data_IF_271094414882
#
_entry.id   IF_271094414882
#
_cell.length_a   1.000
_cell.length_b   1.000
_cell.length_c   1.000
_cell.angle_alpha   90.00
_cell.angle_beta   90.00
_cell.angle_gamma   90.00
#
_symmetry.space_group_name_H-M   'P 1'
#
loop_
_entity.id
_entity.type
_entity.pdbx_description
1 polymer ?
#
# COMPACT_ATOMS: atom_id res chain seq x y z
N UNK A 1 -22.78 13.84 37.23
CA UNK A 1 -22.83 12.53 37.22
C UNK A 1 -22.68 11.43 36.15
N UNK A 2 -21.72 10.86 35.43
CA UNK A 2 -22.07 10.44 34.23
C UNK A 2 -23.92 9.18 34.36
N UNK A 3 -24.07 9.69 33.41
CA UNK A 3 -25.61 8.84 33.29
C UNK A 3 -25.56 7.81 33.00
N UNK A 4 -26.17 6.46 33.71
CA UNK A 4 -25.82 5.21 33.69
C UNK A 4 -26.61 4.89 32.00
N UNK A 5 -27.41 5.49 31.70
CA UNK A 5 -28.11 5.29 30.18
C UNK A 5 -26.94 6.12 29.10
N UNK A 6 -25.88 7.00 29.25
CA UNK A 6 -24.94 7.20 27.99
C UNK A 6 -23.76 6.25 28.26
N UNK A 7 -23.24 5.94 29.65
CA UNK A 7 -22.33 4.71 29.74
C UNK A 7 -23.05 3.46 28.67
N UNK A 8 -24.18 2.82 28.99
CA UNK A 8 -24.99 1.84 28.60
C UNK A 8 -24.88 2.01 27.23
N UNK A 9 -25.25 3.32 26.47
CA UNK A 9 -25.22 3.88 25.39
C UNK A 9 -23.76 3.69 24.55
N UNK A 10 -22.95 4.36 25.27
CA UNK A 10 -21.55 3.81 24.77
C UNK A 10 -21.02 2.42 24.53
N UNK A 11 -21.44 1.48 25.85
CA UNK A 11 -20.89 0.12 25.60
C UNK A 11 -21.96 -0.38 24.20
N UNK A 12 -22.93 -0.21 23.84
CA UNK A 12 -23.73 -0.85 22.77
C UNK A 12 -22.94 -0.20 21.63
N UNK A 13 -22.56 0.83 21.42
CA UNK A 13 -21.80 1.46 20.22
C UNK A 13 -20.47 0.61 20.06
N UNK A 14 -19.68 0.65 20.95
CA UNK A 14 -18.45 -0.03 21.10
C UNK A 14 -18.58 -1.74 20.97
N UNK A 15 -19.75 -2.09 20.89
CA UNK A 15 -19.90 -3.67 20.90
C UNK A 15 -20.02 -4.00 19.48
N UNK A 16 -20.94 -2.49 18.87
CA UNK A 16 -21.38 -2.63 17.02
C UNK A 16 -20.04 -2.45 16.35
N UNK A 17 -19.09 -1.59 16.94
CA UNK A 17 -18.07 -1.07 16.13
C UNK A 17 -16.92 -2.64 16.24
N UNK A 18 -16.99 -2.97 17.08
CA UNK A 18 -15.81 -4.71 17.36
C UNK A 18 -16.45 -5.09 16.66
N UNK A 19 -17.77 -6.07 16.75
CA UNK A 19 -18.42 -6.20 15.81
C UNK A 19 -18.49 -5.98 13.88
N UNK A 20 -18.41 -4.84 13.66
CA UNK A 20 -17.82 -4.84 12.26
C UNK A 20 -16.20 -4.70 11.87
N UNK A 21 -14.94 -4.38 13.04
CA UNK A 21 -13.66 -4.31 12.93
C UNK A 21 -13.60 -6.12 12.78
N UNK A 22 -14.14 -7.13 13.92
CA UNK A 22 -13.61 -7.85 13.62
C UNK A 22 -14.39 -9.24 12.28
N UNK A 23 -15.21 -8.18 11.42
CA UNK A 23 -15.79 -8.65 9.87
C UNK A 23 -14.94 -8.49 9.00
N UNK A 24 -14.50 -6.49 8.93
CA UNK A 24 -13.40 -6.86 8.41
C UNK A 24 -12.31 -7.39 8.11
N UNK A 25 -11.98 -7.51 9.54
CA UNK A 25 -10.22 -8.53 9.90
C UNK A 25 -10.65 -10.31 9.00
N UNK A 26 -12.05 -10.55 8.83
CA UNK A 26 -11.69 -12.05 8.70
C UNK A 26 -12.33 -12.07 6.95
N UNK A 27 -12.66 -10.47 6.57
CA UNK A 27 -13.06 -10.68 4.95
C UNK A 27 -11.61 -10.07 4.75
N UNK A 28 -11.06 -9.35 5.09
CA UNK A 28 -9.23 -9.16 4.98
C UNK A 28 -8.15 -10.11 4.73
N UNK A 29 -8.57 -11.13 5.87
CA UNK A 29 -8.19 -12.24 5.36
C UNK A 29 -8.58 -13.24 4.66
N UNK A 30 -9.36 -13.35 4.16
CA UNK A 30 -10.40 -13.94 3.10
C UNK A 30 -9.45 -13.46 1.81
N UNK A 31 -9.40 -12.06 1.66
CA UNK A 31 -8.58 -11.38 0.77
C UNK A 31 -7.37 -11.44 0.22
N UNK A 32 -6.49 -11.63 1.40
CA UNK A 32 -4.38 -11.64 1.47
C UNK A 32 -4.17 -12.97 0.78
N UNK A 33 -5.57 -14.10 1.21
CA UNK A 33 -5.34 -15.70 0.36
C UNK A 33 -5.17 -15.37 -1.61
N UNK A 34 -6.03 -14.56 -1.74
CA UNK A 34 -6.39 -14.57 -3.33
C UNK A 34 -5.31 -13.39 -3.70
N UNK A 35 -4.51 -12.49 -3.09
CA UNK A 35 -3.51 -11.35 -3.37
C UNK A 35 -2.60 -12.47 -3.52
N UNK A 36 -2.06 -13.00 -2.20
CA UNK A 36 -0.63 -13.79 -2.02
C UNK A 36 -0.82 -14.56 -3.77
N UNK A 37 -1.78 -15.39 -3.73
CA UNK A 37 -1.93 -16.38 -4.87
C UNK A 37 -1.52 -16.29 -6.16
N UNK A 38 -1.78 -14.63 -6.58
CA UNK A 38 -1.53 -14.05 -7.74
C UNK A 38 -0.39 -13.70 -7.91
N UNK A 39 0.59 -13.36 -6.78
CA UNK A 39 1.94 -12.60 -6.41
C UNK A 39 2.99 -14.16 -6.67
N UNK A 40 2.40 -15.50 -6.06
CA UNK A 40 2.92 -16.33 -6.04
C UNK A 40 3.18 -16.64 -7.58
N UNK A 41 1.94 -16.73 -8.21
CA UNK A 41 1.57 -17.17 -9.62
C UNK A 41 2.86 -16.02 -10.97
N UNK A 42 2.74 -14.78 -10.30
CA UNK A 42 3.29 -13.73 -11.48
C UNK A 42 5.23 -13.98 -10.89
N UNK A 43 5.48 -14.56 -9.80
CA UNK A 43 7.17 -14.48 -9.18
C UNK A 43 7.54 -15.33 -10.48
N UNK A 44 7.60 -16.79 -10.91
CA UNK A 44 8.33 -17.06 -11.81
C UNK A 44 8.32 -16.71 -13.08
N UNK A 45 7.31 -16.24 -13.49
CA UNK A 45 7.50 -15.29 -14.49
C UNK A 45 9.06 -13.82 -14.63
N UNK A 46 8.02 -13.22 -13.85
CA UNK A 46 9.53 -12.09 -13.39
C UNK A 46 10.75 -12.72 -12.99
N UNK A 47 10.94 -13.86 -12.21
CA UNK A 47 12.23 -14.20 -12.41
C UNK A 47 12.95 -14.65 -13.60
N UNK A 48 12.38 -15.39 -14.06
CA UNK A 48 12.79 -16.21 -15.66
C UNK A 48 13.28 -14.87 -16.12
N UNK A 49 12.46 -13.51 -16.66
CA UNK A 49 12.46 -12.73 -17.08
C UNK A 49 13.95 -11.66 -16.39
N UNK A 50 14.52 -11.60 -15.16
CA UNK A 50 15.64 -11.01 -14.95
C UNK A 50 16.62 -12.11 -15.02
N UNK A 51 16.50 -12.88 -14.78
CA UNK A 51 17.32 -14.45 -15.68
C UNK A 51 18.14 -14.05 -17.04
N UNK A 52 16.94 -13.60 -17.76
CA UNK A 52 17.19 -13.13 -19.67
C UNK A 52 17.95 -12.43 -19.56
N UNK A 53 17.27 -11.39 -18.46
CA UNK A 53 17.93 -9.99 -18.87
C UNK A 53 19.27 -9.75 -18.25
N UNK A 54 20.03 -10.51 -16.92
CA UNK A 54 20.72 -10.60 -16.61
C UNK A 54 22.09 -11.10 -17.30
N UNK A 55 21.37 -12.39 -18.23
CA UNK A 55 22.40 -12.90 -19.31
C UNK A 55 22.63 -11.97 -20.41
N UNK A 56 21.56 -11.30 -20.88
CA UNK A 56 21.75 -10.25 -21.94
C UNK A 56 22.44 -9.33 -21.63
N UNK A 57 22.95 -8.81 -20.30
CA UNK A 57 23.61 -7.51 -19.91
C UNK A 57 25.28 -7.74 -19.97
N UNK A 58 25.19 -8.72 -19.49
CA UNK A 58 26.80 -9.40 -19.86
C UNK A 58 27.35 -9.56 -21.16
N UNK A 59 26.70 -9.58 -22.17
CA UNK A 59 26.48 -9.66 -23.71
C UNK A 59 26.84 -8.22 -24.34
N UNK A 60 25.54 -7.77 -23.94
CA UNK A 60 24.74 -6.57 -24.39
C UNK A 60 25.96 -5.11 -24.45
N UNK A 61 26.69 -5.24 -24.04
CA UNK A 61 28.32 -3.95 -24.25
C UNK A 61 28.18 -3.23 -25.49
N UNK A 62 27.20 -3.58 -26.52
CA UNK A 62 27.23 -2.71 -27.73
C UNK A 62 25.59 -2.28 -27.79
N UNK A 63 25.13 -2.66 -26.96
CA UNK A 63 23.05 -3.20 -27.54
C UNK A 63 22.88 -1.38 -27.17
N UNK A 64 22.61 -0.57 -28.03
CA UNK A 64 22.35 0.76 -27.72
C UNK A 64 20.30 0.49 -27.90
N UNK A 65 20.06 0.89 -26.72
CA UNK A 65 18.28 0.72 -26.65
C UNK A 65 17.61 1.58 -25.45
N UNK A 66 16.79 2.84 -25.95
CA UNK A 66 16.64 4.05 -25.22
C UNK A 66 16.37 3.53 -24.22
N UNK A 67 15.59 2.21 -23.08
CA UNK A 67 15.41 1.94 -22.22
C UNK A 67 16.59 2.06 -21.18
N UNK A 68 17.65 1.65 -21.92
CA UNK A 68 18.85 1.37 -21.09
C UNK A 68 19.58 2.81 -21.14
N UNK A 69 19.25 3.67 -21.52
CA UNK A 69 20.23 4.67 -22.04
C UNK A 69 19.96 5.98 -20.71
N UNK A 70 21.18 5.68 -20.21
CA UNK A 70 20.93 6.89 -19.20
C UNK A 70 20.82 8.18 -19.31
N UNK A 71 20.39 9.01 -19.41
CA UNK A 71 20.42 10.64 -19.33
C UNK A 71 21.19 11.63 -18.85
N UNK A 72 22.36 12.15 -19.24
CA UNK A 72 23.24 12.85 -19.14
C UNK A 72 22.78 13.98 -18.01
N UNK A 73 21.60 14.38 -18.14
CA UNK A 73 21.64 15.46 -17.23
C UNK A 73 19.65 15.18 -17.33
N UNK A 74 20.02 14.93 -15.20
CA UNK A 74 18.44 14.57 -15.16
C UNK A 74 17.68 15.99 -15.02
N UNK A 75 16.66 16.24 -15.49
CA UNK A 75 15.74 17.67 -15.48
C UNK A 75 14.33 17.24 -14.95
N UNK A 76 14.04 16.45 -15.26
CA UNK A 76 12.56 16.03 -15.23
C UNK A 76 12.69 14.10 -15.05
N UNK A 77 11.38 14.20 -13.67
CA UNK A 77 11.83 12.69 -13.25
C UNK A 77 9.45 12.46 -13.22
N UNK A 78 9.28 11.29 -13.37
CA UNK A 78 8.19 10.68 -13.46
C UNK A 78 8.10 9.45 -12.08
N UNK A 79 6.93 9.85 -11.22
CA UNK A 79 6.74 8.71 -10.18
C UNK A 79 5.34 8.15 -10.42
N UNK A 80 5.73 7.31 -10.29
CA UNK A 80 4.02 5.98 -10.08
C UNK A 80 4.33 5.41 -8.84
N UNK A 81 3.17 6.33 -8.29
CA UNK A 81 2.80 6.15 -6.92
C UNK A 81 1.62 5.38 -6.19
N UNK A 82 1.77 4.12 -6.20
CA UNK A 82 0.79 2.82 -5.79
C UNK A 82 0.71 2.83 -4.24
N UNK A 83 -0.90 3.33 -4.23
CA UNK A 83 -1.61 3.22 -2.94
C UNK A 83 -3.12 2.82 -3.04
N UNK A 84 -3.52 2.54 -1.79
CA UNK A 84 -5.03 2.16 -2.18
C UNK A 84 -6.07 2.51 -2.29
N UNK A 85 -7.21 1.94 -2.71
CA UNK A 85 -8.83 3.13 -3.19
C UNK A 85 -9.66 3.11 -1.38
N UNK A 86 -9.00 2.58 -0.49
CA UNK A 86 -9.76 2.59 0.67
C UNK A 86 -9.03 2.31 1.95
N UNK A 87 -9.42 3.20 2.91
CA UNK A 87 -8.82 3.56 4.35
C UNK A 87 -8.48 1.97 4.89
N UNK A 88 -8.55 2.47 6.22
CA UNK A 88 -8.15 1.52 7.40
C UNK A 88 -8.00 0.88 7.26
N UNK A 89 -6.24 0.42 6.48
CA UNK A 89 -5.12 0.01 6.98
C UNK A 89 -3.70 0.57 7.53
N UNK A 90 -4.49 0.91 8.66
CA UNK A 90 -3.13 1.56 9.39
C UNK A 90 -2.41 2.58 8.59
N UNK A 91 -1.30 2.55 8.85
CA UNK A 91 0.32 3.83 8.12
C UNK A 91 0.30 3.31 6.43
N UNK A 92 -0.11 2.32 5.67
CA UNK A 92 0.21 1.36 4.52
C UNK A 92 0.12 2.69 3.47
N UNK A 93 -0.68 3.75 3.45
CA UNK A 93 -1.03 4.38 2.60
C UNK A 93 0.08 5.60 2.38
N UNK A 94 0.51 5.88 4.00
CA UNK A 94 1.23 7.02 4.17
C UNK A 94 2.81 6.26 4.27
N UNK A 95 3.06 5.13 4.27
CA UNK A 95 4.20 4.67 4.13
C UNK A 95 4.68 5.23 2.66
N UNK A 96 3.63 5.10 1.87
CA UNK A 96 4.39 5.09 0.08
C UNK A 96 4.28 6.77 0.23
N UNK A 97 2.67 7.41 0.42
CA UNK A 97 2.87 9.06 -0.08
C UNK A 97 3.50 9.69 0.39
N UNK A 98 4.01 9.82 1.66
CA UNK A 98 5.19 10.68 2.60
C UNK A 98 6.28 10.76 1.75
N UNK A 99 7.14 9.48 1.56
CA UNK A 99 8.47 8.99 0.81
C UNK A 99 8.19 9.53 -1.02
N UNK A 100 7.08 9.57 -1.24
CA UNK A 100 6.74 10.32 -3.00
C UNK A 100 6.94 11.88 -2.96
N UNK A 101 6.23 12.28 -1.99
CA UNK A 101 5.77 13.51 -1.74
C UNK A 101 7.74 14.04 -1.06
N UNK A 102 8.02 13.62 -0.14
CA UNK A 102 9.40 13.94 0.19
C UNK A 102 10.46 14.34 -0.81
N UNK A 103 10.50 12.69 -1.85
CA UNK A 103 11.57 12.41 -3.14
C UNK A 103 11.33 14.19 -4.19
N UNK A 104 10.11 14.24 -4.23
CA UNK A 104 9.99 15.26 -5.36
C UNK A 104 10.26 16.56 -4.85
N UNK A 105 9.83 16.77 -2.89
CA UNK A 105 10.48 18.29 -2.86
C UNK A 105 11.99 18.49 -3.13
N UNK A 106 13.00 16.78 -2.63
CA UNK A 106 14.05 16.85 -3.16
C UNK A 106 14.60 17.16 -4.00
N UNK A 107 14.12 16.36 -5.01
CA UNK A 107 14.26 16.93 -6.67
C UNK A 107 13.83 18.33 -6.84
N UNK A 108 12.24 18.93 -7.03
CA UNK A 108 12.56 20.27 -7.01
C UNK A 108 13.90 21.29 -6.30
N UNK A 109 14.30 20.70 -4.99
CA UNK A 109 15.82 21.77 -4.46
C UNK A 109 16.64 21.79 -5.22
N UNK A 110 16.69 20.50 -6.24
CA UNK A 110 17.72 19.80 -7.37
C UNK A 110 17.69 21.20 -8.54
N UNK A 111 16.42 21.71 -8.71
CA UNK A 111 16.07 21.93 -10.13
C UNK A 111 15.05 21.11 -11.04
N UNK A 112 14.99 19.54 -10.22
CA UNK A 112 13.97 18.71 -11.51
C UNK A 112 12.98 18.79 -11.44
N UNK A 113 12.20 18.72 -12.39
CA UNK A 113 10.65 18.70 -12.25
C UNK A 113 10.10 17.30 -11.80
N UNK A 114 9.14 17.39 -10.98
CA UNK A 114 8.60 15.85 -11.15
C UNK A 114 7.15 15.98 -11.53
N UNK A 115 6.65 14.93 -12.16
CA UNK A 115 5.06 14.14 -12.33
C UNK A 115 4.60 13.06 -11.48
N UNK A 116 3.77 12.92 -11.87
CA UNK A 116 2.74 11.84 -11.28
C UNK A 116 1.87 11.04 -12.29
N UNK A 117 1.90 9.42 -12.05
CA UNK A 117 1.32 8.90 -12.40
C UNK A 117 0.50 8.10 -10.74
N UNK A 118 -0.89 8.35 -10.52
CA UNK A 118 -1.38 8.35 -9.47
C UNK A 118 -2.41 6.85 -9.10
N UNK A 119 -1.95 6.08 -8.92
CA UNK A 119 -2.44 5.02 -8.52
C UNK A 119 -3.28 4.46 -7.09
N UNK A 120 -4.77 4.40 -7.21
CA UNK A 120 -5.66 4.35 -6.15
C UNK A 120 -6.10 5.63 -5.56
N UNK A 121 -7.32 5.88 -5.21
CA UNK A 121 -7.89 7.16 -4.10
C UNK A 121 -7.48 7.95 -3.09
N UNK A 122 -6.64 7.28 -2.42
CA UNK A 122 -5.73 7.66 -1.72
C UNK A 122 -4.46 8.30 -2.07
N UNK A 123 -3.91 8.30 -3.07
CA UNK A 123 -2.88 8.72 -3.60
C UNK A 123 -3.62 9.88 -4.48
N UNK A 124 -4.57 9.82 -5.54
CA UNK A 124 -5.53 10.91 -5.80
C UNK A 124 -5.68 11.95 -5.05
N UNK A 125 -6.64 11.50 -4.05
CA UNK A 125 -7.04 12.70 -3.09
C UNK A 125 -5.74 13.52 -1.84
N UNK A 126 -4.88 12.62 -2.19
CA UNK A 126 -3.45 12.90 -1.28
C UNK A 126 -2.94 14.60 -2.05
N UNK A 127 -2.57 13.54 -3.06
CA UNK A 127 -1.95 14.82 -4.17
C UNK A 127 -2.70 16.15 -4.39
N UNK A 128 -4.09 15.54 -4.81
CA UNK A 128 -4.88 16.47 -5.62
C UNK A 128 -4.73 17.90 -4.34
N UNK A 129 -4.94 17.51 -3.32
CA UNK A 129 -5.25 18.48 -1.48
C UNK A 129 -3.96 19.42 -1.72
N UNK A 130 -2.85 18.95 -2.17
CA UNK A 130 -1.88 19.94 -2.35
C UNK A 130 -1.63 20.67 -3.78
N UNK A 131 -2.39 20.49 -4.60
CA UNK A 131 -2.59 21.45 -5.78
C UNK A 131 -1.91 20.10 -6.89
N UNK A 132 -1.34 19.28 -6.96
CA UNK A 132 -0.42 18.47 -7.36
C UNK A 132 -1.55 18.05 -8.61
N UNK A 133 -1.49 17.94 -9.73
CA UNK A 133 -2.44 17.23 -10.39
C UNK A 133 -1.70 16.51 -11.66
N UNK A 134 -2.00 14.95 -11.37
CA UNK A 134 -1.31 13.91 -11.86
C UNK A 134 -1.51 13.61 -13.74
N UNK A 135 -0.33 12.90 -14.11
CA UNK A 135 -0.48 13.56 -16.32
C UNK A 135 -1.58 12.11 -16.17
N UNK A 136 -1.25 10.78 -15.47
CA UNK A 136 -2.70 9.67 -15.10
C UNK A 136 -2.62 9.58 -14.34
N UNK A 137 -4.29 8.92 -13.72
CA UNK A 137 -4.96 8.70 -12.77
C UNK A 137 -5.56 6.87 -12.73
N UNK A 138 -5.53 5.92 -11.80
CA UNK A 138 -6.26 4.93 -11.84
C UNK A 138 -6.95 4.82 -10.74
N UNK A 139 -8.09 5.01 -10.75
CA UNK A 139 -9.26 4.56 -9.46
C UNK A 139 -9.20 3.32 -9.67
N UNK A 140 -9.82 2.22 -8.35
CA UNK A 140 -10.37 1.12 -8.35
C UNK A 140 -9.35 -0.29 -8.58
N UNK A 141 -8.37 0.24 -8.59
CA UNK A 141 -7.02 -0.62 -8.82
C UNK A 141 -6.92 -1.54 -7.52
N UNK A 142 -6.81 -0.84 -6.92
CA UNK A 142 -5.62 -1.69 -5.47
C UNK A 142 -6.60 -2.89 -5.05
N UNK A 143 -8.33 -3.48 -5.66
CA UNK A 143 -8.60 -4.72 -4.79
C UNK A 143 -8.36 -5.70 -5.96
N UNK A 144 -8.17 -5.67 -7.16
CA UNK A 144 -7.98 -6.59 -8.38
C UNK A 144 -7.23 -6.09 -9.41
N UNK A 145 -6.02 -6.04 -9.16
CA UNK A 145 -5.03 -4.92 -9.92
C UNK A 145 -5.13 -6.16 -11.72
N UNK A 146 -5.35 -5.15 -12.68
CA UNK A 146 -5.44 -6.36 -13.94
C UNK A 146 -3.65 -5.88 -14.76
N UNK A 147 -3.13 -7.24 -15.49
CA UNK A 147 -2.26 -6.79 -16.46
C UNK A 147 -2.71 -5.84 -17.38
N UNK A 148 -3.94 -5.26 -18.23
CA UNK A 148 -3.96 -4.62 -19.17
C UNK A 148 -3.50 -3.05 -18.09
N UNK A 149 -3.80 -2.75 -17.09
CA UNK A 149 -3.96 -1.60 -16.19
C UNK A 149 -2.48 -1.18 -15.90
N UNK A 150 -1.15 -2.30 -15.84
CA UNK A 150 0.38 -2.15 -15.91
C UNK A 150 0.60 -1.89 -17.15
N UNK A 151 -0.25 -3.00 -18.31
CA UNK A 151 0.19 -2.63 -19.43
C UNK A 151 0.45 -0.96 -20.23
N UNK A 152 -1.17 -0.08 -19.56
CA UNK A 152 -1.43 1.29 -19.89
C UNK A 152 -0.27 2.12 -18.99
N UNK A 153 0.22 1.93 -18.03
CA UNK A 153 0.94 2.61 -17.51
C UNK A 153 2.48 2.39 -17.54
N UNK A 154 2.70 1.05 -17.99
CA UNK A 154 3.99 0.36 -18.99
C UNK A 154 4.57 1.38 -20.17
N UNK A 155 3.25 1.29 -21.14
CA UNK A 155 3.88 1.86 -22.38
C UNK A 155 3.43 3.64 -22.28
N UNK A 156 3.12 4.31 -21.36
CA UNK A 156 2.96 5.69 -21.13
C UNK A 156 4.42 6.22 -20.58
N UNK A 157 4.81 5.47 -19.74
CA UNK A 157 6.24 5.29 -19.26
C UNK A 157 7.26 5.36 -20.03
N UNK A 158 7.21 4.11 -21.09
CA UNK A 158 7.77 3.87 -22.04
C UNK A 158 8.25 5.28 -22.85
N UNK A 159 7.19 5.32 -23.43
CA UNK A 159 7.23 6.55 -24.56
C UNK A 159 7.47 7.49 -23.69
N UNK A 160 6.82 8.61 -22.56
CA UNK A 160 7.80 9.31 -22.25
C UNK A 160 8.99 9.57 -22.53
N UNK A 161 9.71 8.33 -21.67
CA UNK A 161 11.14 8.35 -21.55
C UNK A 161 12.06 8.18 -23.20
N UNK A 162 11.55 7.17 -23.83
CA UNK A 162 12.25 6.78 -25.19
C UNK A 162 11.94 7.85 -25.84
N UNK A 163 11.06 9.02 -25.94
CA UNK A 163 11.17 10.08 -26.22
C UNK A 163 11.53 11.71 -25.45
N UNK A 164 12.58 11.37 -24.82
CA UNK A 164 13.40 12.19 -23.58
C UNK A 164 12.13 13.33 -23.18
N UNK A 165 10.95 13.05 -22.95
CA UNK A 165 10.58 14.04 -22.23
C UNK A 165 10.22 13.44 -20.60
N UNK A 166 10.87 12.42 -20.12
CA UNK A 166 11.66 12.29 -18.76
C UNK A 166 12.70 11.35 -18.67
N UNK A 167 13.30 11.86 -17.24
CA UNK A 167 14.84 11.36 -17.72
C UNK A 167 14.86 10.02 -16.34
N UNK A 168 14.11 10.21 -16.04
CA UNK A 168 14.24 9.25 -14.44
C UNK A 168 12.29 8.64 -14.30
N UNK A 169 11.91 7.35 -13.95
CA UNK A 169 10.61 6.82 -13.36
C UNK A 169 11.09 5.70 -12.54
N UNK A 170 10.36 6.49 -11.07
CA UNK A 170 10.32 5.55 -10.08
C UNK A 170 8.80 5.19 -9.82
N UNK A 171 8.88 3.95 -9.30
CA UNK A 171 7.60 3.47 -8.60
C UNK A 171 7.89 3.24 -7.02
N UNK A 172 7.16 3.42 -6.39
CA UNK A 172 6.36 3.58 -5.08
C UNK A 172 5.37 2.88 -5.02
N UNK A 173 5.93 2.10 -4.04
CA UNK A 173 4.78 1.44 -3.63
C UNK A 173 5.35 0.05 -2.29
N UNK A 174 4.47 -0.48 -1.75
CA UNK A 174 4.53 -1.39 -0.21
C UNK A 174 4.91 -2.90 -1.13
N UNK A 175 6.19 -3.54 -0.64
CA UNK A 175 6.26 -4.46 -0.91
C UNK A 175 5.89 -5.69 0.46
N UNK A 176 5.28 -6.70 0.14
CA UNK A 176 5.02 -7.63 0.99
C UNK A 176 5.79 -8.38 1.10
N UNK A 177 6.61 -8.47 2.41
CA UNK A 177 7.54 -9.40 2.87
C UNK A 177 6.69 -10.58 3.67
N UNK A 178 5.35 -10.27 4.43
CA UNK A 178 4.57 -11.29 4.28
C UNK A 178 3.47 -10.79 5.20
N UNK A 179 2.41 -11.48 5.37
CA UNK A 179 0.71 -11.32 5.60
C UNK A 179 0.44 -10.45 6.76
N UNK A 180 1.62 -9.98 7.53
CA UNK A 180 1.90 -8.71 8.63
C UNK A 180 2.75 -7.83 8.23
N UNK A 181 3.60 -7.83 7.69
CA UNK A 181 4.56 -6.50 7.52
C UNK A 181 4.81 -6.66 6.12
N UNK A 182 4.86 -5.03 5.98
CA UNK A 182 4.97 -4.34 4.29
C UNK A 182 6.33 -3.55 4.52
N UNK A 183 7.09 -3.52 3.32
CA UNK A 183 7.96 -2.64 3.71
C UNK A 183 8.04 -1.65 2.24
N UNK A 184 8.17 -0.27 2.94
CA UNK A 184 7.67 0.80 1.42
C UNK A 184 9.19 0.64 1.09
N UNK A 185 8.96 0.44 -0.91
CA UNK A 185 10.34 0.37 -1.59
C UNK A 185 9.75 1.77 -2.81
N UNK A 186 10.65 2.08 -3.08
CA UNK A 186 11.01 3.16 -4.08
C UNK A 186 11.94 2.34 -5.25
N UNK A 187 11.57 1.92 -6.11
CA UNK A 187 12.22 1.37 -7.36
C UNK A 187 12.33 1.92 -8.75
N UNK A 188 13.60 2.16 -8.76
CA UNK A 188 14.10 2.78 -10.37
C UNK A 188 13.41 1.64 -11.49
N UNK A 189 12.32 2.58 -12.47
CA UNK A 189 11.85 1.41 -13.41
C UNK A 189 12.36 1.84 -14.85
N UNK A 190 13.21 3.16 -14.96
CA UNK A 190 13.85 3.95 -16.06
C UNK A 190 14.88 4.80 -15.43
N UNK A 191 16.22 4.12 -16.29
CA UNK A 191 16.39 3.99 -17.36
C UNK A 191 16.72 2.48 -16.45
N UNK A 192 16.59 1.53 -17.07
CA UNK A 192 16.80 0.07 -16.73
C UNK A 192 17.99 -0.26 -16.46
N UNK A 193 18.53 -0.03 -15.41
CA UNK A 193 20.01 -0.75 -14.51
C UNK A 193 20.09 -2.14 -14.50
N UNK A 194 20.59 -2.87 -15.52
CA UNK A 194 21.01 -4.44 -15.66
C UNK A 194 21.91 -4.79 -15.40
N UNK A 195 22.75 -3.83 -14.45
CA UNK A 195 24.35 -4.43 -13.19
C UNK A 195 24.00 -4.01 -12.45
N UNK A 196 22.29 -3.84 -11.90
CA UNK A 196 21.96 -3.86 -10.69
C UNK A 196 20.77 -5.39 -10.96
N UNK A 197 20.69 -6.23 -12.02
CA UNK A 197 20.07 -7.64 -11.56
C UNK A 197 20.95 -8.55 -11.49
N UNK A 198 21.02 -8.73 -10.17
CA UNK A 198 22.04 -9.66 -9.82
C UNK A 198 21.58 -11.34 -10.67
N UNK A 199 22.08 -12.33 -11.32
CA UNK A 199 21.79 -13.35 -11.55
C UNK A 199 21.98 -13.66 -10.24
N UNK A 200 20.99 -14.97 -9.66
CA UNK A 200 21.30 -15.86 -8.40
C UNK A 200 22.11 -16.54 -9.13
N UNK A 201 24.04 -17.05 -8.83
CA UNK A 201 24.84 -17.43 -9.24
C UNK A 201 24.46 -18.88 -9.54
N UNK A 202 23.59 -19.71 -10.74
CA UNK A 202 24.05 -21.12 -11.16
C UNK A 202 25.25 -20.89 -11.63
N UNK A 203 26.22 -21.21 -10.69
CA UNK A 203 27.90 -21.18 -11.65
C UNK A 203 28.18 -21.90 -12.94
N UNK A 204 26.95 -22.02 -14.09
CA UNK A 204 27.37 -22.44 -15.43
C UNK A 204 26.65 -20.99 -15.86
N UNK A 205 27.90 -20.45 -16.83
CA UNK A 205 27.26 -19.37 -18.35
C UNK A 205 26.92 -20.26 -19.14
N UNK A 206 25.55 -20.15 -19.32
CA UNK A 206 24.45 -20.57 -20.42
C UNK A 206 24.67 -19.87 -20.95
N UNK A 207 25.23 -20.54 -22.29
CA UNK A 207 25.39 -19.94 -23.29
C UNK A 207 24.13 -19.48 -23.82
N UNK A 208 23.07 -18.74 -24.10
CA UNK A 208 22.17 -18.75 -24.72
C UNK A 208 22.63 -17.88 -26.21
N UNK A 209 21.68 -18.64 -27.16
CA UNK A 209 22.05 -18.30 -28.73
C UNK A 209 20.52 -17.33 -28.93
N UNK A 210 20.67 -16.17 -29.35
CA UNK A 210 19.59 -15.31 -29.74
C UNK A 210 19.11 -15.08 -30.82
N UNK A 211 18.07 -15.68 -31.25
CA UNK A 211 17.53 -15.95 -32.34
C UNK A 211 16.54 -14.24 -32.80
N UNK A 212 16.51 -13.60 -33.66
CA UNK A 212 16.86 -13.62 -34.41
C UNK A 212 18.39 -12.52 -34.30
N UNK A 213 18.86 -11.93 -33.66
CA UNK A 213 19.66 -11.42 -32.89
C UNK A 213 19.39 -10.23 -31.58
N UNK A 214 20.70 -10.20 -30.62
CA UNK A 214 20.31 -9.66 -29.63
C UNK A 214 19.53 -8.66 -29.88
N UNK A 215 19.26 -7.57 -30.41
CA UNK A 215 18.66 -6.10 -30.72
C UNK A 215 17.11 -6.36 -30.79
N UNK A 216 16.78 -7.05 -31.35
CA UNK A 216 15.37 -7.89 -31.60
C UNK A 216 15.17 -8.59 -30.51
N UNK A 217 15.80 -9.37 -29.92
CA UNK A 217 14.86 -9.98 -28.64
C UNK A 217 15.32 -8.96 -27.38
N UNK A 218 16.12 -7.69 -27.19
CA UNK A 218 15.98 -6.71 -26.78
C UNK A 218 14.73 -5.32 -26.79
N UNK A 219 14.60 -5.56 -27.90
CA UNK A 219 13.09 -4.74 -27.88
C UNK A 219 11.89 -5.08 -28.00
N UNK A 220 12.12 -6.41 -27.69
CA UNK A 220 10.50 -7.51 -27.04
C UNK A 220 10.94 -7.44 -25.64
N UNK A 221 11.78 -7.29 -25.09
CA UNK A 221 12.32 -7.95 -23.79
C UNK A 221 11.83 -6.91 -22.83
N UNK A 222 12.77 -5.59 -23.19
CA UNK A 222 12.77 -4.44 -22.11
C UNK A 222 11.10 -4.10 -22.16
N UNK A 223 10.57 -4.12 -22.70
CA UNK A 223 9.01 -3.41 -22.85
C UNK A 223 8.05 -4.44 -21.66
N UNK A 224 8.41 -5.55 -21.97
CA UNK A 224 7.66 -6.90 -21.50
C UNK A 224 8.67 -6.52 -19.89
N UNK A 225 9.33 -6.42 -20.00
CA UNK A 225 10.09 -6.02 -18.36
C UNK A 225 9.48 -5.03 -17.71
N UNK A 226 8.83 -3.54 -18.13
CA UNK A 226 8.51 -2.93 -17.66
C UNK A 226 7.25 -3.14 -17.24
N UNK A 227 6.46 -3.98 -18.44
CA UNK A 227 4.73 -3.91 -17.88
C UNK A 227 4.96 -4.99 -16.56
N UNK A 228 5.86 -5.95 -16.80
CA UNK A 228 5.77 -7.20 -15.52
C UNK A 228 6.18 -6.33 -14.23
N UNK A 229 7.37 -5.52 -14.12
CA UNK A 229 7.43 -4.65 -12.83
C UNK A 229 5.91 -4.05 -12.77
N UNK A 230 5.58 -2.80 -13.06
CA UNK A 230 4.78 -2.23 -12.72
C UNK A 230 3.72 -3.00 -12.46
N UNK A 231 3.34 -4.38 -12.64
CA UNK A 231 1.95 -5.37 -12.66
C UNK A 231 2.25 -5.83 -11.28
N UNK A 232 3.57 -6.36 -10.76
CA UNK A 232 4.38 -6.95 -9.87
C UNK A 232 3.92 -5.82 -8.88
N UNK A 233 4.35 -4.28 -8.95
CA UNK A 233 4.29 -3.06 -7.63
C UNK A 233 3.05 -3.34 -7.78
N UNK A 234 1.68 -3.38 -8.91
CA UNK A 234 0.52 -3.01 -8.23
C UNK A 234 -0.32 -4.42 -7.41
N UNK A 235 0.32 -6.01 -7.94
CA UNK A 235 -0.21 -7.20 -7.03
C UNK A 235 0.29 -7.03 -5.90
N UNK A 236 1.77 -6.74 -5.52
CA UNK A 236 2.19 -6.80 -4.49
C UNK A 236 1.79 -5.87 -3.36
N UNK A 237 1.57 -4.79 -3.90
CA UNK A 237 0.96 -3.54 -3.00
C UNK A 237 -0.27 -3.96 -2.41
N UNK A 238 -1.31 -4.66 -3.48
CA UNK A 238 -2.44 -5.02 -3.47
C UNK A 238 -2.58 -5.85 -2.35
N UNK A 239 -1.65 -7.17 -2.14
CA UNK A 239 -2.09 -8.13 -0.74
C UNK A 239 -1.08 -7.48 0.65
N UNK A 240 0.05 -6.89 -0.15
CA UNK A 240 0.17 -5.77 0.96
C UNK A 240 -0.96 -4.66 1.60
N UNK A 241 -1.75 -3.89 1.01
CA UNK A 241 -3.28 -3.44 1.45
C UNK A 241 -3.68 -4.40 2.46
N UNK A 242 -3.59 -5.80 1.84
CA UNK A 242 -4.91 -6.60 2.89
C UNK A 242 -4.39 -7.36 4.02
N UNK A 243 -2.99 -7.39 4.39
CA UNK A 243 -2.29 -7.81 5.13
C UNK A 243 -2.27 -6.72 6.70
N UNK A 244 -2.03 -4.68 6.00
CA UNK A 244 -1.99 -4.27 6.47
C UNK A 244 -3.72 -4.23 7.20
N UNK A 245 -4.18 -3.89 6.29
CA UNK A 245 -6.06 -3.66 6.90
C UNK A 245 -6.01 -4.57 7.62
N UNK A 246 -5.95 -6.15 7.66
CA UNK A 246 -6.07 -7.16 8.57
C UNK A 246 -5.46 -7.00 10.38
N UNK A 247 -4.43 -6.16 9.83
CA UNK A 247 -3.55 -5.72 11.12
C UNK A 247 -3.98 -4.80 11.96
N UNK A 248 -4.60 -3.81 11.35
CA UNK A 248 -5.32 -2.43 11.65
C UNK A 248 -6.47 -2.76 12.40
N UNK A 249 -7.60 -3.88 11.73
CA UNK A 249 -9.05 -4.25 12.47
C UNK A 249 -8.94 -5.11 13.45
N UNK A 250 -7.67 -5.92 13.22
CA UNK A 250 -7.26 -6.55 14.83
C UNK A 250 -7.46 -6.17 16.19
N UNK A 251 -6.35 -4.93 15.39
CA UNK A 251 -5.86 -4.21 16.92
C UNK A 251 -6.82 -3.40 17.05
N UNK A 252 -8.08 -3.05 16.53
CA UNK A 252 -8.90 -1.94 16.67
C UNK A 252 -9.44 -2.51 16.95
N UNK A 253 -10.20 -4.14 17.15
CA UNK A 253 -11.20 -4.94 17.52
C UNK A 253 -10.61 -5.52 19.10
N UNK A 254 -8.84 -5.60 19.45
CA UNK A 254 -8.34 -5.61 20.71
C UNK A 254 -8.92 -4.24 21.35
N UNK A 255 -8.61 -3.28 20.68
CA UNK A 255 -8.89 -2.22 21.46
C UNK A 255 -9.96 -1.96 21.79
N UNK A 256 -11.38 -2.48 21.31
CA UNK A 256 -12.61 -2.17 21.17
C UNK A 256 -13.15 -2.80 22.37
N UNK A 257 -12.55 -4.03 22.66
CA UNK A 257 -12.37 -5.06 23.66
C UNK A 257 -12.17 -4.71 24.68
N UNK A 258 -11.08 -3.82 25.71
CA UNK A 258 -10.65 -3.31 26.19
C UNK A 258 -11.54 -1.75 26.87
N UNK A 259 -11.81 -0.90 25.84
CA UNK A 259 -12.51 -0.16 25.92
C UNK A 259 -14.35 -0.84 26.43
N UNK A 260 -14.90 -1.68 26.08
CA UNK A 260 -15.66 -2.49 26.62
C UNK A 260 -15.82 -2.57 27.98
N UNK A 261 -14.59 -3.84 28.34
CA UNK A 261 -14.32 -3.77 29.85
C UNK A 261 -14.31 -2.95 30.50
N UNK A 262 -13.70 -1.22 30.37
CA UNK A 262 -13.65 -0.61 30.94
C UNK A 262 -14.61 0.19 31.65
N UNK A 263 -15.42 0.60 30.15
CA UNK A 263 -16.64 1.28 30.11
C UNK A 263 -17.78 0.21 31.62
N UNK A 264 -17.74 -1.55 31.23
CA UNK A 264 -18.59 -2.20 31.85
C UNK A 264 -18.04 -1.95 33.15
N UNK A 265 -16.73 -1.91 33.87
CA UNK A 265 -16.56 -1.63 35.17
C UNK A 265 -16.92 0.00 35.98
N UNK A 266 -16.91 0.65 35.04
CA UNK A 266 -17.51 2.11 34.99
C UNK A 266 -19.06 1.79 35.35
N UNK A 267 -19.93 1.60 34.72
CA UNK A 267 -21.50 1.12 34.54
C UNK A 267 -21.68 0.48 35.99
N UNK A 268 -21.08 -0.46 36.57
CA UNK A 268 -21.17 -1.18 37.69
C UNK A 268 -21.02 -0.68 38.95
N UNK A 269 -19.66 0.24 38.62
CA UNK A 269 -19.11 1.35 39.86
C UNK A 269 -20.79 2.18 40.07
N UNK A 270 -21.07 3.18 38.96
CA UNK A 270 -21.99 4.01 38.73
C UNK A 270 -23.21 3.45 39.21
N UNK A 271 -24.02 2.03 38.96
CA UNK A 271 -25.33 1.61 39.08
C UNK A 271 -25.04 1.31 40.32
N UNK A 272 -23.77 0.67 40.99
CA UNK A 272 -23.82 0.35 42.76
C UNK A 272 -24.35 1.82 43.31
N UNK A 273 -23.64 3.04 42.90
CA UNK A 273 -23.50 4.21 43.85
C UNK A 273 -25.25 4.59 43.46
N UNK A 274 -25.87 4.53 42.30
CA UNK A 274 -27.10 5.33 42.21
C UNK A 274 -27.60 4.15 43.76
N UNK A 275 -27.89 2.95 43.16
CA UNK A 275 -28.52 2.06 44.29
C UNK A 275 -28.25 2.41 45.84
N UNK A 276 -26.89 2.83 46.03
CA UNK A 276 -26.66 2.96 47.17
C UNK A 276 -27.35 4.39 48.11
N UNK A 277 -27.73 5.39 46.63
CA UNK A 277 -28.38 6.73 46.97
C UNK A 277 -29.68 6.79 47.08
N UNK A 278 -30.22 6.04 46.05
CA UNK A 278 -31.60 5.59 46.18
C UNK A 278 -32.17 5.29 47.65
N UNK A 279 -31.26 3.73 48.00
CA UNK A 279 -31.41 3.35 49.29
C UNK A 279 -31.46 4.19 50.38
N UNK A 280 -30.14 5.14 50.51
CA UNK A 280 -29.93 6.32 51.58
C UNK A 280 -31.40 7.02 51.59
N UNK A 281 -31.77 7.55 50.69
CA UNK A 281 -33.14 8.23 50.46
C UNK A 281 -34.05 8.03 50.94
N UNK A 282 -34.37 7.05 50.57
CA UNK A 282 -35.79 5.84 51.02
C UNK A 282 -35.49 5.73 52.50
N UNK A 283 -34.27 5.67 52.97
CA UNK A 283 -34.12 5.30 54.62
C UNK A 283 -34.02 6.54 55.56
N UNK A 284 -33.51 7.53 54.72
CA UNK A 284 -33.67 8.61 55.38
C UNK A 284 -34.98 9.89 55.62
N UNK A 285 -35.68 9.26 54.46
CA UNK A 285 -37.31 9.75 54.29
C UNK A 285 -38.12 8.83 55.48
N UNK A 286 -37.95 7.69 55.38
CA UNK A 286 -38.54 6.94 56.46
C UNK A 286 -38.46 6.60 57.80
N UNK A 287 -37.17 7.61 58.48
CA UNK A 287 -36.43 8.29 59.56
C UNK A 287 -37.54 9.38 59.72
N UNK A 288 -37.25 10.23 58.84
CA UNK A 288 -37.83 11.26 58.67
C UNK A 288 -39.38 11.38 59.50
N UNK A 289 -40.22 10.22 58.70
CA UNK A 289 -41.69 9.93 58.70
C UNK A 289 -42.07 9.48 60.28
N UNK A 290 -40.74 8.97 60.93
CA UNK A 290 -41.10 8.80 62.30
C UNK A 290 -40.41 9.44 63.29
N UNK A 291 -40.33 10.79 62.76
CA UNK A 291 -40.02 11.87 63.92
C UNK A 291 -40.93 12.68 64.01
N UNK A 292 -42.04 12.79 63.15
CA UNK A 292 -43.26 13.49 63.44
C UNK A 292 -44.28 12.86 63.60
N UNK A 293 -44.28 11.34 64.14
CA UNK A 293 -45.67 10.75 65.31
C UNK A 293 -45.11 10.89 66.25
#
# INVERSE_FOLDING_TARGET
MANLRDIKKRITSVKSTKQITRTMEMVATAKIRKATDRVVAATPYSEAMLEMLGNLAGKAGEATHPLLEVHPEKKRALFVVVASDRGLAGAFNQQVLRPAEKKAQAYAAQGIETSFILCGKKAIGYFAYRGILPEMQFAGLSADPTFDEATRIASYVRDKYATGQVDEVLVFYNHTRNAADQDPRVEQLLPIDVSSISTPGTGAEATFDFEPNEAVVLDRLLPAYVETMVYHALIDSAAGEQGARRKAMKSATDNATEIINTLQRQFNRARQGAITTELTEIVAGAAAQKKEE
#
